data_IF_074468911927
#
_entry.id   IF_074468911927
#
_cell.length_a   1.000
_cell.length_b   1.000
_cell.length_c   1.000
_cell.angle_alpha   90.00
_cell.angle_beta   90.00
_cell.angle_gamma   90.00
#
_symmetry.space_group_name_H-M   'P 1'
#
loop_
_entity.id
_entity.type
_entity.pdbx_description
1 polymer ?
#
# COMPACT_ATOMS: atom_id res chain seq x y z
N UNK A 1 -24.27 -21.81 10.76
CA UNK A 1 -23.00 -20.55 10.06
C UNK A 1 -23.68 -20.05 8.85
N UNK A 2 -24.50 -18.73 8.24
CA UNK A 2 -24.21 -18.25 7.13
C UNK A 2 -22.83 -18.19 6.53
N UNK A 3 -22.85 -18.44 4.94
CA UNK A 3 -21.63 -18.71 4.28
C UNK A 3 -21.44 -16.87 4.11
N UNK A 4 -20.53 -16.07 4.48
CA UNK A 4 -19.99 -14.52 4.10
C UNK A 4 -20.00 -14.97 3.10
N UNK A 5 -21.10 -14.02 1.96
CA UNK A 5 -20.34 -13.81 0.46
C UNK A 5 -19.86 -13.39 0.57
N UNK A 6 -18.37 -14.22 -0.47
CA UNK A 6 -17.18 -14.02 -1.11
C UNK A 6 -17.67 -13.26 -2.41
N UNK A 7 -16.45 -11.73 -2.10
CA UNK A 7 -16.64 -11.23 -3.66
C UNK A 7 -15.84 -11.21 -4.45
N UNK A 8 -16.13 -11.59 -5.87
CA UNK A 8 -15.17 -12.18 -6.50
C UNK A 8 -13.89 -10.47 -6.89
N UNK A 9 -13.33 -10.49 -7.49
CA UNK A 9 -12.05 -9.73 -8.11
C UNK A 9 -11.26 -10.71 -8.81
N UNK A 10 -10.52 -10.01 -10.20
CA UNK A 10 -9.84 -10.27 -10.78
C UNK A 10 -8.39 -9.58 -10.23
N UNK A 11 -7.20 -10.26 -9.89
CA UNK A 11 -5.54 -9.57 -9.55
C UNK A 11 -5.25 -9.13 -10.85
N UNK A 12 -4.77 -8.16 -10.91
CA UNK A 12 -4.39 -7.22 -12.67
C UNK A 12 -2.79 -7.06 -11.88
N UNK A 13 -2.13 -7.39 -13.20
CA UNK A 13 -0.76 -6.66 -13.36
C UNK A 13 -0.98 -5.91 -14.86
N UNK A 14 -1.10 -4.40 -13.97
CA UNK A 14 -1.68 -3.55 -15.37
C UNK A 14 -2.89 -4.15 -15.75
N UNK A 15 -2.94 -4.11 -16.62
CA UNK A 15 -4.39 -4.16 -17.96
C UNK A 15 -4.53 -5.86 -18.28
N UNK A 16 -3.41 -6.70 -17.44
CA UNK A 16 -3.44 -8.06 -17.48
C UNK A 16 -4.03 -9.19 -16.45
N UNK A 17 -5.36 -9.40 -16.52
CA UNK A 17 -5.51 -10.13 -15.30
C UNK A 17 -4.65 -11.71 -15.13
N UNK A 18 -4.01 -11.98 -14.23
CA UNK A 18 -3.12 -12.51 -13.79
C UNK A 18 -4.13 -13.82 -12.84
N UNK A 19 -5.15 -13.31 -12.05
CA UNK A 19 -5.70 -14.64 -11.56
C UNK A 19 -7.26 -14.26 -11.18
N UNK A 20 -8.59 -14.92 -10.89
CA UNK A 20 -9.59 -14.29 -10.28
C UNK A 20 -9.35 -14.96 -9.46
N UNK A 21 -9.90 -13.89 -8.04
CA UNK A 21 -9.98 -14.61 -6.28
C UNK A 21 -11.25 -14.20 -6.18
N UNK A 22 -11.47 -14.88 -4.62
CA UNK A 22 -12.28 -14.07 -3.84
C UNK A 22 -11.98 -14.04 -2.52
N UNK A 23 -12.61 -12.61 -2.03
CA UNK A 23 -12.19 -12.14 -0.86
C UNK A 23 -13.17 -12.22 -0.02
N UNK A 24 -12.93 -12.33 0.91
CA UNK A 24 -14.34 -12.29 2.27
C UNK A 24 -14.36 -11.12 2.35
N UNK A 25 -15.51 -10.43 3.61
CA UNK A 25 -15.93 -9.23 3.58
C UNK A 25 -14.85 -8.48 4.67
N UNK A 26 -13.92 -9.54 5.66
CA UNK A 26 -12.62 -8.84 5.93
C UNK A 26 -11.29 -8.55 5.13
N UNK A 27 -11.45 -8.56 3.93
CA UNK A 27 -10.64 -8.52 2.63
C UNK A 27 -9.25 -10.15 2.78
N UNK A 28 -9.55 -10.71 3.67
CA UNK A 28 -8.72 -11.83 3.50
C UNK A 28 -9.26 -12.87 2.52
N UNK A 29 -7.87 -13.29 1.31
CA UNK A 29 -7.78 -14.37 0.06
C UNK A 29 -8.40 -15.70 0.93
N UNK A 30 -9.73 -15.83 -0.06
CA UNK A 30 -10.38 -17.06 -0.05
C UNK A 30 -9.92 -18.20 -1.65
N UNK A 31 -10.66 -18.61 -2.40
CA UNK A 31 -10.56 -19.63 -3.49
C UNK A 31 -9.86 -18.40 -4.57
N UNK A 32 -9.29 -18.92 -5.39
CA UNK A 32 -8.72 -18.03 -6.32
C UNK A 32 -8.19 -19.43 -7.56
N UNK A 33 -8.68 -18.73 -8.79
CA UNK A 33 -7.90 -19.34 -10.19
C UNK A 33 -6.94 -18.70 -10.90
N UNK A 34 -5.95 -19.35 -11.06
CA UNK A 34 -5.03 -18.56 -11.75
C UNK A 34 -5.27 -18.63 -13.43
N UNK A 35 -4.84 -17.41 -14.13
CA UNK A 35 -4.71 -17.60 -15.64
C UNK A 35 -3.42 -17.93 -16.19
N UNK A 36 -3.77 -19.09 -16.38
CA UNK A 36 -2.56 -19.81 -17.31
C UNK A 36 -1.49 -19.24 -18.33
N UNK A 37 -2.49 -18.32 -18.72
CA UNK A 37 -1.67 -17.83 -20.42
C UNK A 37 -1.12 -16.17 -19.82
N UNK A 38 -1.28 -16.32 -18.05
CA UNK A 38 -0.28 -15.15 -17.55
C UNK A 38 0.08 -15.12 -16.41
N UNK A 39 0.77 -16.48 -16.74
CA UNK A 39 1.76 -17.37 -14.82
C UNK A 39 2.61 -16.23 -14.87
N UNK A 40 3.69 -15.80 -15.90
CA UNK A 40 4.74 -15.03 -16.24
C UNK A 40 4.44 -13.68 -15.85
N UNK A 41 3.37 -13.31 -15.16
CA UNK A 41 3.18 -11.95 -14.34
C UNK A 41 2.22 -11.78 -13.02
N UNK A 42 2.17 -13.37 -12.63
CA UNK A 42 1.84 -13.79 -11.23
C UNK A 42 2.53 -13.37 -9.99
N UNK A 43 2.31 -13.07 -9.05
CA UNK A 43 3.62 -12.78 -7.73
C UNK A 43 4.42 -13.58 -7.80
N UNK A 44 5.79 -13.15 -7.92
CA UNK A 44 6.77 -13.87 -7.84
C UNK A 44 6.55 -14.56 -6.49
N UNK A 45 7.12 -16.11 -6.87
CA UNK A 45 7.27 -17.17 -5.67
C UNK A 45 5.52 -17.94 -5.79
N UNK A 46 4.81 -17.58 -6.10
CA UNK A 46 2.92 -17.63 -6.12
C UNK A 46 2.58 -18.30 -7.16
N UNK A 47 3.81 -18.65 -8.45
CA UNK A 47 3.06 -19.05 -9.12
C UNK A 47 3.07 -20.69 -9.18
N UNK A 48 4.12 -21.08 -8.44
CA UNK A 48 4.66 -22.45 -7.94
C UNK A 48 4.29 -22.82 -6.77
N UNK A 49 3.25 -22.42 -5.95
CA UNK A 49 3.10 -22.00 -4.60
C UNK A 49 2.08 -21.40 -4.25
N UNK A 50 1.09 -22.42 -3.87
CA UNK A 50 -0.31 -21.25 -3.19
C UNK A 50 -0.33 -20.57 -1.47
N UNK A 51 0.91 -21.43 -0.91
CA UNK A 51 0.53 -20.71 0.38
C UNK A 51 1.63 -19.15 0.53
N UNK A 52 3.05 -19.57 -0.65
CA UNK A 52 3.25 -17.86 -0.64
C UNK A 52 2.39 -17.08 -1.66
N UNK A 53 1.47 -17.16 -2.31
CA UNK A 53 0.61 -16.66 -2.47
C UNK A 53 -0.23 -15.88 -1.71
N UNK A 54 -0.96 -16.87 -0.80
CA UNK A 54 -1.63 -16.27 0.14
C UNK A 54 -0.69 -15.74 1.80
N UNK A 55 0.33 -16.04 1.39
CA UNK A 55 1.61 -15.04 2.03
C UNK A 55 1.67 -13.51 1.32
N UNK A 56 1.77 -13.46 0.46
CA UNK A 56 2.38 -12.22 -0.78
C UNK A 56 0.73 -11.62 -0.41
N UNK A 57 -0.67 -11.94 -0.44
CA UNK A 57 -1.60 -11.26 -0.43
C UNK A 57 -1.70 -10.49 1.31
N UNK A 58 -1.69 -11.45 1.91
CA UNK A 58 -1.68 -11.14 3.46
C UNK A 58 -0.37 -10.22 3.84
N UNK A 59 0.49 -9.71 3.21
CA UNK A 59 1.76 -9.20 3.08
C UNK A 59 1.76 -7.88 2.28
N UNK A 60 1.05 -7.64 1.60
CA UNK A 60 0.48 -6.84 0.97
C UNK A 60 -0.03 -5.48 1.78
N UNK A 61 -1.26 -5.69 2.92
CA UNK A 61 -1.65 -5.00 3.69
C UNK A 61 -0.88 -4.23 4.40
N UNK A 62 -1.32 -3.14 4.77
CA UNK A 62 -0.50 -2.63 5.71
C UNK A 62 -0.31 -3.19 7.18
N UNK A 63 1.07 -3.38 7.91
CA UNK A 63 1.15 -4.43 9.10
C UNK A 63 0.21 -3.50 9.96
N UNK A 64 -0.50 -4.14 10.76
CA UNK A 64 -1.28 -4.44 11.97
C UNK A 64 -0.73 -3.88 13.33
N UNK A 65 0.78 -4.20 13.03
CA UNK A 65 1.67 -4.01 14.38
C UNK A 65 2.42 -2.69 14.09
N UNK A 66 2.21 -2.17 12.74
CA UNK A 66 2.27 -0.61 12.18
C UNK A 66 2.18 0.23 13.88
N UNK A 67 2.75 1.57 14.01
CA UNK A 67 2.51 2.77 15.06
C UNK A 67 1.18 3.73 14.15
N UNK A 68 0.19 3.84 14.92
CA UNK A 68 -0.51 4.66 15.34
C UNK A 68 -1.66 3.93 13.96
N UNK A 69 -1.86 2.58 13.65
CA UNK A 69 -2.22 1.31 12.45
C UNK A 69 -4.04 1.76 13.12
N UNK A 70 -4.29 1.26 14.07
CA UNK A 70 -5.21 1.01 15.10
C UNK A 70 -5.85 2.63 15.11
N UNK A 71 -5.77 3.61 14.93
CA UNK A 71 -6.15 5.35 15.34
C UNK A 71 -6.86 5.38 13.86
N UNK A 72 -5.55 5.23 12.60
CA UNK A 72 -5.83 5.57 10.96
C UNK A 72 -7.39 4.30 10.56
N UNK A 73 -7.46 3.13 11.18
CA UNK A 73 -8.29 2.24 10.84
C UNK A 73 -9.97 2.63 11.17
N UNK A 74 -9.64 2.68 12.54
CA UNK A 74 -10.43 3.66 13.44
C UNK A 74 -11.15 5.12 12.95
N UNK A 75 -10.38 5.85 12.66
CA UNK A 75 -10.55 6.74 12.28
C UNK A 75 -11.54 7.18 10.45
N UNK A 76 -10.98 6.35 9.93
CA UNK A 76 -11.25 5.67 8.66
C UNK A 76 -12.54 5.06 8.10
N UNK A 77 -12.95 4.08 9.88
CA UNK A 77 -14.01 3.46 9.35
C UNK A 77 -13.76 1.64 8.98
N UNK A 78 -12.42 1.86 9.07
CA UNK A 78 -11.65 0.66 8.69
C UNK A 78 -11.97 -0.92 9.51
N UNK A 79 -12.50 -2.02 9.55
CA UNK A 79 -12.23 -3.36 9.98
C UNK A 79 -11.47 -3.50 10.46
N UNK A 80 -10.55 -4.01 9.40
CA UNK A 80 -8.75 -4.39 9.55
C UNK A 80 -8.37 -3.52 8.44
N UNK A 81 -6.55 -3.73 8.23
CA UNK A 81 -6.16 -3.51 7.04
C UNK A 81 -6.18 -4.20 6.15
N UNK A 82 -6.70 -5.22 5.80
CA UNK A 82 -7.30 -6.02 4.84
C UNK A 82 -8.44 -5.31 4.20
N UNK A 83 -9.13 -5.18 4.46
CA UNK A 83 -10.18 -3.77 4.32
C UNK A 83 -10.00 -2.83 3.93
N UNK A 84 -9.17 -2.15 4.79
CA UNK A 84 -8.85 -0.47 3.90
C UNK A 84 -7.91 -1.27 2.47
N UNK A 85 -7.40 -2.05 2.26
CA UNK A 85 -6.54 -2.90 1.35
C UNK A 85 -7.14 -3.45 0.24
N UNK A 86 -8.54 -3.68 0.38
CA UNK A 86 -9.76 -3.72 -0.75
C UNK A 86 -10.16 -2.70 -0.98
N UNK A 87 -10.21 -1.68 -0.28
CA UNK A 87 -11.13 -0.60 -0.54
C UNK A 87 -10.55 0.25 -1.80
N UNK A 88 -9.03 0.35 -1.34
CA UNK A 88 -8.47 0.91 -1.74
C UNK A 88 -7.73 0.10 -3.36
N UNK A 89 -8.31 -0.49 -3.93
CA UNK A 89 -7.89 -1.43 -5.07
C UNK A 89 -6.59 -2.27 -4.74
N UNK A 90 -6.14 -2.09 -3.61
CA UNK A 90 -5.02 -3.01 -3.78
C UNK A 90 -3.65 -2.46 -4.05
N UNK A 91 -4.17 -1.32 -4.37
CA UNK A 91 -2.57 -0.53 -4.97
C UNK A 91 -2.07 -0.12 -3.93
N UNK A 92 -0.59 -0.19 -5.06
CA UNK A 92 0.84 0.31 -4.20
C UNK A 92 1.56 1.56 -5.44
N UNK A 93 2.52 1.88 -4.87
CA UNK A 93 3.50 2.56 -5.33
C UNK A 93 5.08 1.30 -5.76
N UNK A 94 5.05 0.27 -5.06
CA UNK A 94 5.71 -1.06 -4.92
C UNK A 94 5.98 -1.98 -5.69
N UNK A 95 4.97 -1.61 -7.05
CA UNK A 95 4.91 -2.73 -7.78
C UNK A 95 3.49 -2.35 -8.75
N UNK A 96 2.96 -3.08 -9.82
CA UNK A 96 1.95 -2.81 -10.60
C UNK A 96 0.57 -3.89 -10.53
N UNK A 97 0.16 -4.37 -9.17
CA UNK A 97 -0.89 -5.22 -8.98
C UNK A 97 -1.60 -4.49 -8.85
N UNK A 98 -2.91 -4.75 -8.48
CA UNK A 98 -4.27 -4.19 -8.39
C UNK A 98 -5.60 -5.28 -8.57
N UNK A 99 -6.45 -4.93 -7.90
CA UNK A 99 -7.55 -5.49 -7.87
C UNK A 99 -8.86 -5.05 -8.47
N UNK A 100 -9.16 -5.59 -8.83
CA UNK A 100 -10.32 -5.00 -9.92
C UNK A 100 -11.53 -6.21 -10.03
N UNK A 101 -12.74 -5.19 -9.23
CA UNK A 101 -14.24 -5.84 -8.84
C UNK A 101 -14.60 -5.74 -10.33
N UNK A 102 -15.10 -7.83 -10.25
CA UNK A 102 -15.62 -8.87 -11.06
C UNK A 102 -17.05 -7.86 -11.67
N UNK A 103 -17.02 -7.35 -12.90
CA UNK A 103 -17.52 -6.77 -13.78
C UNK A 103 -17.80 -5.23 -13.62
N UNK A 104 -16.95 -5.11 -13.08
CA UNK A 104 -16.53 -3.53 -12.72
C UNK A 104 -15.75 -3.09 -14.36
N UNK A 105 -16.05 -1.98 -15.27
CA UNK A 105 -15.28 -1.39 -16.76
C UNK A 105 -14.23 -0.30 -16.15
N UNK A 106 -12.97 -0.60 -15.17
CA UNK A 106 -12.16 0.10 -14.80
C UNK A 106 -10.86 -0.50 -15.39
N UNK A 107 -10.00 0.65 -15.60
CA UNK A 107 -8.38 -0.03 -16.75
C UNK A 107 -7.76 0.59 -15.73
N UNK A 108 -6.36 0.01 -15.90
CA UNK A 108 -4.95 0.54 -14.90
C UNK A 108 -4.85 1.49 -15.08
N UNK A 109 -5.02 2.59 -16.34
CA UNK A 109 -4.77 4.18 -16.28
C UNK A 109 -5.66 5.23 -15.74
N UNK A 110 -6.69 4.21 -15.87
CA UNK A 110 -7.57 5.35 -14.48
C UNK A 110 -7.09 4.89 -12.73
N UNK A 111 -6.58 3.93 -12.47
CA UNK A 111 -6.60 3.83 -11.22
C UNK A 111 -4.98 3.71 -10.54
N UNK A 112 -4.03 3.67 -11.34
CA UNK A 112 -3.01 3.94 -10.82
C UNK A 112 -2.27 4.70 -10.35
N UNK A 113 -1.61 4.43 -8.97
CA UNK A 113 -0.59 5.89 -8.31
C UNK A 113 0.34 6.24 -8.70
N UNK A 114 0.67 6.23 -9.67
CA UNK A 114 1.78 6.38 -10.60
C UNK A 114 1.58 7.71 -11.22
N UNK A 115 0.22 7.83 -11.80
CA UNK A 115 0.19 8.96 -12.53
C UNK A 115 -1.18 9.80 -12.50
N UNK A 116 -1.94 9.29 -11.61
CA UNK A 116 -2.84 9.67 -10.94
C UNK A 116 -2.59 10.09 -9.32
N UNK A 117 -3.26 11.66 -9.18
CA UNK A 117 -3.41 11.70 -7.77
C UNK A 117 -4.03 11.09 -6.84
N UNK A 118 -3.77 11.44 -5.64
CA UNK A 118 -4.15 10.93 -4.24
C UNK A 118 -3.51 11.43 -3.70
N UNK A 119 -4.17 11.08 -2.11
CA UNK A 119 -3.92 11.46 -0.95
C UNK A 119 -3.98 10.32 0.30
N UNK A 120 -2.88 10.16 1.30
CA UNK A 120 -2.59 9.11 1.65
C UNK A 120 -3.02 9.25 3.09
N UNK A 121 -4.36 9.49 3.15
CA UNK A 121 -5.22 9.54 4.51
C UNK A 121 -4.69 8.90 5.87
N UNK A 122 -4.47 7.79 5.47
CA UNK A 122 -4.04 6.65 6.76
C UNK A 122 -2.49 6.97 6.97
N UNK A 123 -1.32 7.00 6.38
CA UNK A 123 -0.23 7.73 6.63
C UNK A 123 -0.27 9.17 7.33
N UNK A 124 -1.40 9.91 7.01
CA UNK A 124 -1.30 11.26 7.76
C UNK A 124 -1.41 11.27 9.04
N UNK A 125 -2.71 10.32 9.25
CA UNK A 125 -3.17 9.90 10.77
C UNK A 125 -2.33 9.51 11.63
N UNK A 126 -1.34 8.80 10.86
CA UNK A 126 -0.21 7.88 10.96
C UNK A 126 1.01 8.65 12.01
N UNK A 127 0.98 9.97 11.08
CA UNK A 127 1.96 10.53 11.23
C UNK A 127 1.87 11.63 11.96
N UNK A 128 0.40 12.01 12.22
CA UNK A 128 0.03 13.42 12.42
C UNK A 128 -0.98 13.13 13.44
N UNK A 129 -0.61 12.84 14.98
CA UNK A 129 -1.61 11.67 15.92
C UNK A 129 -2.41 13.17 16.47
N UNK A 130 -2.53 14.52 16.09
CA UNK A 130 -3.06 15.28 16.66
C UNK A 130 -4.19 16.44 15.85
N UNK A 131 -3.69 15.84 14.63
CA UNK A 131 -4.64 17.03 13.56
C UNK A 131 -5.94 16.55 13.23
N UNK A 132 -6.69 17.30 13.52
CA UNK A 132 -8.34 17.10 13.12
C UNK A 132 -8.08 17.25 11.71
N UNK A 133 -7.61 16.35 10.97
CA UNK A 133 -8.02 16.43 9.48
C UNK A 133 -9.31 16.63 9.04
N UNK A 134 -9.54 17.46 8.08
CA UNK A 134 -10.86 17.47 7.34
C UNK A 134 -10.95 16.25 6.51
N UNK A 135 -11.56 15.25 7.11
CA UNK A 135 -11.42 13.61 6.44
C UNK A 135 -12.73 13.89 5.60
N UNK A 136 -13.57 15.27 4.71
CA UNK A 136 -14.44 15.66 4.13
C UNK A 136 -13.63 15.46 3.01
N UNK A 137 -12.37 15.74 2.73
CA UNK A 137 -11.81 15.42 1.30
C UNK A 137 -11.30 14.05 0.94
N UNK A 138 -12.70 13.64 0.67
CA UNK A 138 -12.78 11.95 0.01
C UNK A 138 -12.09 11.75 -1.31
N UNK A 139 -10.69 11.67 -1.28
CA UNK A 139 -10.21 11.57 -2.39
C UNK A 139 -10.71 9.96 -3.21
N UNK A 140 -10.77 9.21 -4.27
CA UNK A 140 -10.91 8.22 -4.91
C UNK A 140 -10.28 7.33 -4.15
N UNK A 141 -8.58 7.38 -3.61
CA UNK A 141 -8.30 6.52 -2.87
C UNK A 141 -6.84 6.90 -2.01
N UNK A 142 -7.13 6.23 -0.64
CA UNK A 142 -7.51 7.23 0.87
C UNK A 142 -5.73 6.49 1.51
N UNK A 143 -5.45 5.28 0.67
CA UNK A 143 -4.66 4.33 1.36
C UNK A 143 -3.49 3.78 -0.04
N UNK A 144 -2.47 4.08 -0.37
CA UNK A 144 -1.23 3.49 -0.73
C UNK A 144 -0.55 2.17 -0.04
N UNK A 145 -0.71 1.02 -0.36
CA UNK A 145 -0.53 -0.15 0.66
C UNK A 145 0.97 -0.22 0.48
N UNK A 146 1.64 -0.01 1.49
CA UNK A 146 3.01 -0.01 1.74
C UNK A 146 3.51 -0.97 3.58
N UNK A 147 4.52 -1.84 3.01
CA UNK A 147 5.04 -2.49 3.95
C UNK A 147 5.61 -1.66 5.53
N UNK A 148 6.04 -2.49 6.09
CA UNK A 148 6.66 -1.92 7.50
C UNK A 148 5.74 -1.50 8.62
N UNK A 149 7.00 -1.55 9.72
CA UNK A 149 6.31 -0.86 11.55
C UNK A 149 6.30 0.45 11.51
N UNK A 150 7.22 0.98 10.95
CA UNK A 150 7.26 2.76 10.87
C UNK A 150 6.57 3.60 10.15
N UNK A 151 5.53 4.92 11.14
CA UNK A 151 4.81 5.55 10.43
C UNK A 151 5.32 5.78 9.12
N UNK A 152 4.51 6.36 8.16
CA UNK A 152 5.00 6.27 6.63
C UNK A 152 3.70 7.06 6.45
N UNK A 153 4.22 8.01 4.96
CA UNK A 153 3.04 8.94 4.43
C UNK A 153 3.88 8.70 2.67
N UNK A 154 2.70 8.66 1.75
CA UNK A 154 2.89 9.15 0.66
C UNK A 154 2.61 10.45 0.40
N UNK A 155 3.51 11.12 -0.68
CA UNK A 155 2.94 12.49 -0.84
C UNK A 155 3.35 12.51 -2.41
N UNK A 156 2.60 13.66 -3.09
CA UNK A 156 2.47 13.86 -4.20
C UNK A 156 3.24 15.77 -3.86
N UNK A 157 4.26 15.81 -4.68
CA UNK A 157 4.71 17.58 -4.70
C UNK A 157 4.22 17.90 -5.89
N UNK A 158 4.42 19.50 -6.06
CA UNK A 158 4.05 20.14 -6.66
C UNK A 158 4.36 20.19 -8.36
N UNK A 159 5.19 19.10 -8.73
CA UNK A 159 6.08 19.09 -10.04
C UNK A 159 5.15 17.44 -10.54
N UNK A 160 4.24 16.99 -9.16
CA UNK A 160 3.99 15.44 -9.60
C UNK A 160 5.04 14.47 -9.51
N UNK A 161 6.15 14.78 -8.66
CA UNK A 161 6.98 13.59 -8.01
C UNK A 161 6.25 13.24 -6.77
N UNK A 162 6.34 11.42 -6.69
CA UNK A 162 6.05 10.76 -5.30
C UNK A 162 6.79 10.41 -4.87
N UNK A 163 6.83 10.80 -3.22
CA UNK A 163 8.20 10.73 -2.09
C UNK A 163 6.98 9.81 -1.19
N UNK A 164 7.90 9.38 -0.39
CA UNK A 164 7.75 8.95 0.92
C UNK A 164 8.08 9.55 2.39
N UNK A 165 7.40 10.06 3.41
CA UNK A 165 7.81 10.56 4.86
C UNK A 165 7.94 9.27 4.99
N UNK A 166 8.71 9.15 5.98
CA UNK A 166 8.92 7.96 7.18
C UNK A 166 9.15 8.95 8.86
N UNK A 167 8.79 8.34 9.83
CA UNK A 167 8.76 8.81 10.93
C UNK A 167 9.59 7.92 11.46
N UNK A 168 10.02 8.33 12.90
CA UNK A 168 11.08 7.52 13.59
C UNK A 168 10.71 7.02 14.95
N UNK A 169 10.64 5.51 15.06
CA UNK A 169 10.28 5.32 17.01
C UNK A 169 11.24 5.57 17.65
N UNK A 170 10.24 6.29 18.61
CA UNK A 170 10.57 6.67 19.79
C UNK A 170 11.71 8.46 19.34
N UNK A 171 12.09 8.89 20.54
CA UNK A 171 12.79 9.98 20.05
C UNK A 171 14.44 9.78 20.00
N UNK A 172 14.80 8.71 19.65
CA UNK A 172 16.31 8.73 19.30
C UNK A 172 16.56 8.74 17.67
N UNK A 173 15.55 9.25 17.26
CA UNK A 173 15.83 9.20 15.37
C UNK A 173 16.97 8.45 14.73
N UNK A 174 17.42 7.26 15.40
CA UNK A 174 18.03 6.11 14.53
C UNK A 174 17.70 5.79 13.52
N UNK A 175 16.38 5.31 12.91
CA UNK A 175 16.13 5.28 11.95
C UNK A 175 16.49 6.24 10.57
N UNK A 176 16.51 7.40 11.18
CA UNK A 176 16.76 8.16 9.91
C UNK A 176 18.20 8.47 10.11
N UNK A 177 18.55 8.12 10.86
CA UNK A 177 20.04 8.64 10.66
C UNK A 177 20.84 7.77 10.22
N UNK A 178 20.06 6.42 10.33
CA UNK A 178 20.62 5.12 9.47
C UNK A 178 20.44 5.03 8.15
N UNK A 179 19.32 5.81 7.37
CA UNK A 179 18.72 6.23 6.19
C UNK A 179 19.37 7.32 5.33
N UNK A 180 19.90 7.98 6.24
CA UNK A 180 21.15 9.40 5.87
C UNK A 180 22.54 8.66 5.99
N UNK A 181 22.69 7.97 6.42
CA UNK A 181 24.07 7.09 6.59
C UNK A 181 24.01 6.31 5.03
N UNK A 182 23.19 5.23 5.00
CA UNK A 182 23.02 4.57 3.83
C UNK A 182 22.89 5.04 2.38
N UNK A 183 22.25 6.63 1.84
CA UNK A 183 22.47 7.30 1.42
C UNK A 183 23.65 8.06 0.96
N UNK A 184 24.63 8.60 1.57
CA UNK A 184 25.97 8.81 2.10
C UNK A 184 26.95 7.82 1.77
N UNK A 185 26.90 6.74 1.55
CA UNK A 185 27.92 5.40 1.57
C UNK A 185 27.16 5.01 0.26
N UNK A 186 25.99 5.10 -0.07
CA UNK A 186 25.72 4.80 -1.54
C UNK A 186 26.37 5.73 -2.71
N UNK A 187 26.18 7.29 -2.35
CA UNK A 187 26.83 8.32 -3.25
C UNK A 187 28.14 7.83 -3.17
N UNK A 188 29.14 7.67 -1.67
CA UNK A 188 30.60 7.56 -2.15
C UNK A 188 30.97 6.44 -2.83
N UNK A 189 30.09 4.90 -2.73
CA UNK A 189 30.62 4.03 -3.42
C UNK A 189 30.01 4.15 -5.05
N UNK A 190 29.02 4.86 -5.69
CA UNK A 190 28.95 5.58 -6.74
C UNK A 190 27.96 4.65 -7.55
N UNK A 191 27.39 4.00 -6.76
CA UNK A 191 26.08 3.54 -7.05
C UNK A 191 24.84 4.28 -7.95
N UNK A 192 24.47 3.82 -9.04
CA UNK A 192 23.89 4.67 -10.20
C UNK A 192 22.45 4.90 -9.55
N UNK A 193 21.38 3.84 -9.14
CA UNK A 193 20.20 3.30 -8.74
C UNK A 193 20.63 3.21 -7.02
N UNK A 194 20.14 4.21 -6.39
CA UNK A 194 19.47 4.11 -5.01
C UNK A 194 18.33 4.75 -4.29
N UNK A 195 17.46 4.52 -3.07
CA UNK A 195 16.77 5.33 -3.05
C UNK A 195 17.34 6.23 -1.94
N UNK A 196 17.06 7.80 -2.21
CA UNK A 196 17.68 8.68 -1.59
C UNK A 196 16.79 9.48 -0.20
N UNK A 197 17.53 9.43 0.81
CA UNK A 197 16.66 9.78 1.40
C UNK A 197 17.55 11.41 2.47
N UNK A 198 16.26 12.41 2.16
CA UNK A 198 16.20 13.73 3.26
C UNK A 198 16.39 13.79 4.35
N UNK A 199 16.63 14.36 5.06
CA UNK A 199 16.19 15.32 6.18
C UNK A 199 14.88 16.09 6.30
N UNK A 200 13.89 15.72 6.81
CA UNK A 200 12.66 16.71 7.09
C UNK A 200 12.25 17.01 8.04
N UNK A 201 11.85 18.19 8.27
CA UNK A 201 11.14 18.43 10.04
C UNK A 201 9.67 18.57 9.44
N UNK A 202 9.23 18.34 10.38
CA UNK A 202 7.08 18.05 10.40
C UNK A 202 7.52 18.97 11.31
N UNK A 203 7.20 20.19 11.06
CA UNK A 203 6.42 21.15 11.70
C UNK A 203 4.90 20.95 12.22
N UNK A 204 4.49 20.88 12.77
CA UNK A 204 3.02 20.17 13.62
C UNK A 204 2.78 21.97 14.17
N UNK A 205 1.99 22.52 12.86
CA UNK A 205 1.00 23.90 12.80
C UNK A 205 -0.52 23.38 14.00
#
# INVERSE_FOLDING_TARGET
MAKKIAKEYYLMHKDIPVCLMELTEGGNLGNYRKNEAALAHFPIGGQMNDMKFHDWWKDRAIPKTRHGAKTALQRLGYSSTNSALVDNLALSLSDCYWIKPRGEDIEWKDVNLFTNDFVDTFGEITLNKDNLLDLRKKTKFNCAASQGELQKKWCIDTSGRRYMIKGNYGESYQQSINELFATELHRKQKFENFTVYTPTLLTVE
#
